data_IF_521602229289
#
_entry.id   IF_521602229289
#
_cell.length_a   1.000
_cell.length_b   1.000
_cell.length_c   1.000
_cell.angle_alpha   90.00
_cell.angle_beta   90.00
_cell.angle_gamma   90.00
#
_symmetry.space_group_name_H-M   'P 1'
#
loop_
_entity.id
_entity.type
_entity.pdbx_description
1 polymer ?
#
# COMPACT_ATOMS: atom_id res chain seq x y z
N UNK A 1 4.62 15.47 20.21
CA UNK A 1 3.94 16.50 19.65
C UNK A 1 2.82 16.05 18.88
N UNK A 2 3.22 15.78 17.81
CA UNK A 2 2.71 15.03 16.96
C UNK A 2 1.42 13.84 17.17
N UNK A 3 2.32 12.80 17.43
CA UNK A 3 1.75 11.88 18.98
C UNK A 3 0.43 12.03 19.44
N UNK A 4 0.21 12.92 20.28
CA UNK A 4 -0.23 13.22 21.27
C UNK A 4 -1.80 14.00 20.50
N UNK A 5 -1.34 15.25 19.70
CA UNK A 5 -2.56 15.63 18.53
C UNK A 5 -3.65 14.24 18.19
N UNK A 6 -2.89 13.52 17.38
CA UNK A 6 -3.45 11.92 17.09
C UNK A 6 -4.35 11.48 17.75
N UNK A 7 -3.54 10.81 18.90
CA UNK A 7 -4.58 10.35 20.06
C UNK A 7 -5.63 11.23 20.81
N UNK A 8 -5.41 12.36 20.73
CA UNK A 8 -6.25 13.22 21.26
C UNK A 8 -7.64 13.35 20.23
N UNK A 9 -7.26 13.50 18.78
CA UNK A 9 -8.02 13.43 17.85
C UNK A 9 -8.77 11.80 17.96
N UNK A 10 -7.97 11.05 17.52
CA UNK A 10 -8.54 9.61 17.77
C UNK A 10 -9.64 9.57 19.28
N UNK A 11 -9.37 10.30 20.30
CA UNK A 11 -10.36 10.08 21.35
C UNK A 11 -11.53 10.63 21.11
N UNK A 12 -11.13 11.92 20.23
CA UNK A 12 -12.56 12.40 20.09
C UNK A 12 -13.63 12.13 19.43
N UNK A 13 -12.91 11.19 18.08
CA UNK A 13 -14.09 10.82 16.94
C UNK A 13 -14.44 9.56 17.69
N UNK A 14 -13.59 8.65 18.90
CA UNK A 14 -14.35 7.74 19.48
C UNK A 14 -15.53 8.13 20.64
N UNK A 15 -15.07 9.06 21.50
CA UNK A 15 -16.09 9.72 21.93
C UNK A 15 -17.16 10.18 20.83
N UNK A 16 -17.28 10.93 20.27
CA UNK A 16 -18.16 11.62 19.33
C UNK A 16 -18.90 10.46 18.87
N UNK A 17 -18.73 9.34 18.02
CA UNK A 17 -19.01 8.29 17.34
C UNK A 17 -19.88 7.74 18.57
N UNK A 18 -19.38 7.12 19.42
CA UNK A 18 -19.80 6.12 20.58
C UNK A 18 -21.25 6.88 21.48
N UNK A 19 -21.10 8.56 21.50
CA UNK A 19 -22.18 9.38 21.68
C UNK A 19 -23.31 9.81 20.66
N UNK A 20 -23.14 9.62 19.60
CA UNK A 20 -24.08 9.79 18.37
C UNK A 20 -24.85 8.24 18.33
N UNK A 21 -24.09 6.84 18.46
CA UNK A 21 -24.59 5.87 18.82
C UNK A 21 -25.55 5.70 19.82
N UNK A 22 -25.22 6.29 20.72
CA UNK A 22 -26.35 6.28 21.95
C UNK A 22 -25.35 5.01 22.67
N UNK A 23 -24.25 4.66 22.63
CA UNK A 23 -23.89 3.69 23.06
C UNK A 23 -23.20 4.67 25.02
N UNK A 24 -22.29 3.45 25.80
CA UNK A 24 -22.28 3.59 26.91
C UNK A 24 -20.83 4.72 26.98
N UNK A 25 -20.53 5.82 27.68
CA UNK A 25 -18.88 6.45 27.55
C UNK A 25 -18.58 6.48 28.52
N UNK A 26 -17.52 5.65 28.65
CA UNK A 26 -16.49 6.09 29.64
C UNK A 26 -15.03 6.65 28.68
N UNK A 27 -15.00 7.94 29.38
CA UNK A 27 -13.56 8.55 28.55
C UNK A 27 -12.63 7.57 29.17
N UNK A 28 -12.35 7.66 30.20
CA UNK A 28 -10.72 6.52 30.82
C UNK A 28 -10.63 5.52 29.41
N UNK A 29 -11.76 4.76 29.66
CA UNK A 29 -11.44 3.26 29.20
C UNK A 29 -11.22 3.67 27.66
N UNK A 30 -12.04 4.66 26.97
CA UNK A 30 -11.66 5.12 25.21
C UNK A 30 -10.73 6.16 25.13
N UNK A 31 -9.83 6.83 25.91
CA UNK A 31 -8.34 7.43 25.95
C UNK A 31 -7.44 5.95 26.36
N UNK A 32 -7.69 4.89 26.92
CA UNK A 32 -6.66 3.66 26.74
C UNK A 32 -6.76 3.01 25.22
N UNK A 33 -8.35 3.09 24.87
CA UNK A 33 -8.37 2.70 23.34
C UNK A 33 -7.73 3.27 22.08
N UNK A 34 -7.75 4.72 22.27
CA UNK A 34 -7.20 6.30 21.15
C UNK A 34 -5.58 5.93 21.41
N UNK A 35 -4.76 5.46 22.32
CA UNK A 35 -3.43 5.28 22.74
C UNK A 35 -3.53 3.71 22.17
N UNK A 36 -4.14 3.02 22.06
CA UNK A 36 -3.89 1.61 21.72
C UNK A 36 -3.64 1.72 20.02
N UNK A 37 -4.88 2.59 19.16
CA UNK A 37 -5.20 2.46 18.31
C UNK A 37 -3.55 3.61 17.47
N UNK A 38 -2.87 4.35 17.98
CA UNK A 38 -2.42 5.58 17.66
C UNK A 38 -1.21 5.05 17.95
N UNK A 39 -0.84 4.11 18.66
CA UNK A 39 0.40 2.83 19.44
C UNK A 39 1.06 2.19 17.60
N UNK A 40 -0.30 1.57 17.03
CA UNK A 40 -0.06 0.68 16.61
C UNK A 40 -0.22 1.28 15.15
N UNK A 41 -0.58 2.71 14.97
CA UNK A 41 -0.74 3.10 13.50
C UNK A 41 0.52 3.69 13.61
N UNK A 42 1.59 3.97 14.52
CA UNK A 42 2.66 4.73 14.40
C UNK A 42 3.82 3.99 14.54
N UNK A 43 4.03 3.02 14.12
CA UNK A 43 4.62 1.81 14.08
C UNK A 43 5.80 2.07 12.63
N UNK A 44 7.31 1.65 12.76
CA UNK A 44 7.90 2.67 12.20
C UNK A 44 8.22 2.08 10.50
N UNK A 45 7.19 0.83 10.11
CA UNK A 45 7.19 0.45 9.14
C UNK A 45 5.74 1.15 8.45
N UNK A 46 5.50 1.57 9.24
CA UNK A 46 4.02 2.38 8.39
C UNK A 46 4.09 3.87 8.28
N UNK A 47 3.86 4.10 6.73
CA UNK A 47 4.20 4.98 5.91
C UNK A 47 2.92 5.57 5.18
N UNK A 48 1.92 4.11 4.30
CA UNK A 48 0.66 4.50 3.87
C UNK A 48 -0.45 4.19 5.32
N UNK A 49 -0.28 3.19 5.72
CA UNK A 49 -1.19 2.65 6.99
C UNK A 49 -0.89 3.80 8.53
N UNK A 50 -1.51 5.09 8.05
CA UNK A 50 -0.91 6.03 9.09
C UNK A 50 -2.23 6.61 10.03
N UNK A 51 -1.62 7.14 10.91
CA UNK A 51 -2.74 7.57 11.59
C UNK A 51 -3.88 9.01 11.09
N UNK A 52 -3.22 9.31 9.99
CA UNK A 52 -3.95 10.22 9.04
C UNK A 52 -4.68 9.44 8.34
N UNK A 53 -4.25 8.26 7.35
CA UNK A 53 -4.96 8.02 6.73
C UNK A 53 -6.30 6.75 7.57
N UNK A 54 -6.34 6.73 8.47
CA UNK A 54 -7.51 6.19 9.39
C UNK A 54 -8.61 7.64 9.43
N UNK A 55 -7.82 8.66 9.45
CA UNK A 55 -9.14 9.69 9.61
C UNK A 55 -9.52 10.60 8.77
N UNK A 56 -8.76 9.93 7.24
CA UNK A 56 -8.82 10.32 5.72
C UNK A 56 -10.66 9.32 5.28
N UNK A 57 -10.03 7.91 5.91
CA UNK A 57 -11.05 6.89 5.80
C UNK A 57 -12.24 6.73 6.73
N UNK A 58 -12.10 7.18 7.41
CA UNK A 58 -13.13 7.06 8.62
C UNK A 58 -14.35 8.59 8.36
N UNK A 59 -13.48 9.68 7.35
CA UNK A 59 -14.74 10.86 6.88
C UNK A 59 -15.26 11.37 8.66
N UNK A 60 -16.35 11.93 8.47
CA UNK A 60 -17.01 12.74 9.66
C UNK A 60 -18.40 13.02 9.86
N UNK A 61 -18.76 11.63 9.07
CA UNK A 61 -20.03 11.68 8.65
C UNK A 61 -21.28 10.51 9.55
N UNK A 62 -20.46 9.47 9.37
CA UNK A 62 -21.25 8.52 9.80
C UNK A 62 -20.70 7.42 10.95
N UNK A 63 -20.62 7.75 12.21
CA UNK A 63 -20.64 7.13 13.11
C UNK A 63 -20.00 5.48 12.85
N UNK A 64 -20.35 4.77 12.76
CA UNK A 64 -20.34 3.15 12.40
C UNK A 64 -18.71 3.23 11.07
N UNK A 65 -18.78 4.71 10.10
CA UNK A 65 -18.02 4.56 8.98
C UNK A 65 -16.59 4.61 9.91
N UNK A 66 -16.77 5.83 10.79
CA UNK A 66 -15.24 6.56 11.77
C UNK A 66 -14.76 5.40 12.42
N UNK A 67 -15.97 4.63 13.42
CA UNK A 67 -15.54 3.04 14.22
C UNK A 67 -14.59 2.22 13.37
N UNK A 68 -15.31 1.97 12.56
CA UNK A 68 -14.80 0.92 11.27
C UNK A 68 -13.37 1.33 10.68
N UNK A 69 -12.82 2.72 10.42
CA UNK A 69 -11.78 2.81 9.99
C UNK A 69 -10.76 3.24 10.65
N UNK A 70 -11.13 4.09 12.31
CA UNK A 70 -10.36 3.69 12.90
C UNK A 70 -9.82 2.50 13.44
N UNK A 71 -10.10 1.40 13.09
CA UNK A 71 -9.67 -0.18 13.56
C UNK A 71 -9.33 -0.97 12.43
N UNK A 72 -9.36 -0.66 11.09
CA UNK A 72 -9.70 -1.59 10.07
C UNK A 72 -8.12 -1.96 9.85
N UNK A 73 -7.39 -0.94 9.76
CA UNK A 73 -5.62 -1.42 9.39
C UNK A 73 -5.12 -1.79 10.97
N UNK A 74 -5.36 -1.62 11.92
CA UNK A 74 -4.60 -2.04 13.29
C UNK A 74 -4.25 -2.98 13.24
N UNK A 75 -4.59 -3.77 12.50
CA UNK A 75 -3.50 -5.39 12.47
C UNK A 75 -2.66 -5.41 11.38
N UNK A 76 -1.62 -5.45 11.06
CA UNK A 76 -0.91 -5.40 9.74
C UNK A 76 0.20 -6.86 10.04
N UNK A 77 0.03 -7.67 10.22
CA UNK A 77 1.38 -8.54 10.37
C UNK A 77 2.71 -8.50 9.60
N UNK A 78 2.68 -8.56 8.05
CA UNK A 78 3.37 -8.38 7.23
C UNK A 78 4.09 -6.99 7.25
N UNK A 79 3.51 -5.96 7.86
CA UNK A 79 4.38 -5.26 7.64
C UNK A 79 5.05 -4.48 8.77
N UNK A 80 4.19 -4.96 9.84
CA UNK A 80 4.84 -5.07 11.37
C UNK A 80 5.90 -5.56 11.94
N UNK A 81 6.33 -6.90 10.65
CA UNK A 81 6.79 -8.27 11.36
C UNK A 81 6.26 -9.37 12.52
N UNK A 82 5.12 -9.06 12.54
CA UNK A 82 4.44 -9.44 13.60
C UNK A 82 3.22 -8.58 14.43
N UNK A 83 2.32 -9.41 15.55
CA UNK A 83 1.77 -8.58 16.47
C UNK A 83 2.02 -7.73 17.69
N UNK A 84 1.76 -6.67 17.75
CA UNK A 84 2.13 -6.03 19.14
C UNK A 84 1.40 -6.64 20.20
N UNK A 85 1.73 -6.58 21.03
CA UNK A 85 1.91 -7.31 22.46
C UNK A 85 0.38 -6.65 23.65
N UNK A 86 0.41 -5.30 22.62
CA UNK A 86 -0.70 -5.06 23.37
C UNK A 86 -1.92 -4.92 22.68
N UNK A 87 -2.05 -5.60 21.25
CA UNK A 87 -2.61 -6.06 20.77
C UNK A 87 -3.05 -7.89 20.64
N UNK A 88 -1.60 -8.37 20.98
CA UNK A 88 -2.14 -9.85 21.06
C UNK A 88 -2.94 -10.52 22.14
N UNK A 89 -3.11 -9.75 23.38
CA UNK A 89 -4.12 -9.99 24.14
C UNK A 89 -5.40 -10.15 23.44
N UNK A 90 -5.88 -9.84 22.83
CA UNK A 90 -7.17 -9.41 21.92
C UNK A 90 -7.41 -10.44 21.01
N UNK A 91 -6.21 -10.96 20.78
CA UNK A 91 -6.17 -11.66 19.25
C UNK A 91 -5.84 -13.12 19.40
N UNK A 92 -4.54 -13.76 20.60
CA UNK A 92 -4.11 -14.98 21.21
C UNK A 92 -5.47 -15.46 21.81
N UNK A 93 -6.35 -15.61 22.03
CA UNK A 93 -7.27 -16.47 22.88
C UNK A 93 -8.01 -17.07 22.26
N UNK A 94 -7.91 -16.41 19.88
CA UNK A 94 -8.42 -17.08 19.48
C UNK A 94 -7.91 -17.78 18.29
N UNK A 95 -6.61 -17.38 17.86
CA UNK A 95 -5.69 -17.61 16.53
C UNK A 95 -4.63 -18.03 17.12
N UNK A 96 -4.16 -19.04 16.58
CA UNK A 96 -2.49 -19.75 17.54
C UNK A 96 -1.86 -19.64 15.80
N UNK A 97 -0.10 -19.70 15.91
CA UNK A 97 0.79 -19.80 15.06
C UNK A 97 0.82 -21.34 14.88
N UNK A 98 0.85 -21.77 13.57
CA UNK A 98 1.04 -22.89 13.18
C UNK A 98 2.31 -22.91 12.12
N UNK A 99 3.18 -23.35 12.32
CA UNK A 99 4.45 -23.38 10.81
C UNK A 99 4.38 -22.55 10.57
N UNK A 100 4.75 -21.16 11.38
CA UNK A 100 4.89 -19.86 10.05
C UNK A 100 3.40 -19.20 9.65
N UNK A 101 2.17 -19.89 9.93
CA UNK A 101 0.93 -19.32 9.76
C UNK A 101 -0.13 -19.56 10.62
N UNK A 102 -1.16 -18.56 10.82
CA UNK A 102 -2.11 -17.85 11.81
C UNK A 102 -3.46 -18.86 11.13
N UNK A 103 -3.73 -19.31 12.16
CA UNK A 103 -5.11 -20.80 12.57
C UNK A 103 -6.02 -19.97 13.50
N UNK A 104 -7.39 -19.79 13.08
CA UNK A 104 -8.07 -19.89 14.05
C UNK A 104 -7.92 -21.25 14.78
N UNK A 105 -8.31 -20.85 15.93
CA UNK A 105 -8.11 -22.52 17.09
C UNK A 105 -9.14 -23.04 16.70
N UNK A 106 -9.50 -24.61 17.34
CA UNK A 106 -10.03 -25.64 16.97
C UNK A 106 -11.34 -24.91 18.30
N UNK A 107 -12.49 -25.54 17.65
CA UNK A 107 -13.71 -25.08 18.19
C UNK A 107 -13.41 -25.74 19.71
N UNK A 108 -13.13 -26.66 19.88
CA UNK A 108 -12.76 -27.27 21.89
C UNK A 108 -11.51 -26.24 22.33
N UNK A 109 -11.00 -25.16 22.13
CA UNK A 109 -9.87 -24.90 22.29
C UNK A 109 -10.13 -23.30 22.04
N UNK A 110 -11.63 -22.79 21.42
CA UNK A 110 -11.86 -21.30 21.62
C UNK A 110 -12.90 -20.84 23.21
N UNK A 111 -12.56 -19.88 23.39
CA UNK A 111 -13.78 -19.87 24.23
C UNK A 111 -14.84 -19.00 23.89
N UNK A 112 -15.93 -19.33 24.78
CA UNK A 112 -16.98 -18.97 24.53
C UNK A 112 -17.28 -17.43 24.59
N UNK A 113 -17.08 -16.67 23.46
CA UNK A 113 -16.48 -15.32 22.99
C UNK A 113 -17.73 -14.82 22.48
N UNK A 114 -19.22 -14.49 22.29
CA UNK A 114 -19.75 -13.91 21.50
C UNK A 114 -19.22 -12.81 20.77
N UNK A 115 -18.22 -11.79 20.85
CA UNK A 115 -17.77 -11.03 20.00
C UNK A 115 -17.14 -11.36 18.85
N UNK A 116 -16.66 -11.94 19.19
CA UNK A 116 -15.82 -13.56 18.32
C UNK A 116 -16.34 -14.38 17.56
N UNK A 117 -17.96 -14.68 18.25
CA UNK A 117 -18.69 -15.40 16.91
C UNK A 117 -19.07 -14.62 16.19
N UNK A 118 -19.62 -13.40 16.13
CA UNK A 118 -20.56 -12.63 15.64
C UNK A 118 -19.39 -11.50 14.19
N UNK A 119 -17.97 -11.92 14.80
CA UNK A 119 -16.64 -11.46 13.94
C UNK A 119 -16.77 -12.64 12.83
N UNK A 120 -16.55 -13.76 13.31
CA UNK A 120 -16.31 -14.75 12.33
C UNK A 120 -17.26 -15.41 11.72
N UNK A 121 -18.52 -14.83 11.92
CA UNK A 121 -19.66 -14.92 11.09
C UNK A 121 -20.30 -13.88 10.08
N UNK A 122 -19.99 -12.89 10.52
CA UNK A 122 -19.35 -11.34 9.12
C UNK A 122 -18.45 -11.85 8.28
N UNK A 123 -17.20 -12.45 8.88
CA UNK A 123 -16.42 -12.73 8.22
C UNK A 123 -16.18 -13.99 7.12
N UNK A 124 -17.29 -15.04 7.63
CA UNK A 124 -17.58 -16.06 7.12
C UNK A 124 -16.46 -17.36 7.60
N UNK A 125 -15.24 -16.78 8.59
CA UNK A 125 -14.58 -17.89 8.66
C UNK A 125 -14.85 -18.64 9.94
N UNK A 126 -14.46 -20.08 9.75
CA UNK A 126 -14.12 -21.16 10.54
C UNK A 126 -13.34 -21.14 12.03
N UNK A 127 -13.22 -22.48 12.93
CA UNK A 127 -12.53 -22.60 13.33
C UNK A 127 -11.75 -23.73 12.87
N UNK A 128 -10.30 -23.82 13.15
CA UNK A 128 -9.30 -24.71 12.41
C UNK A 128 -8.85 -24.35 11.14
N UNK A 129 -9.49 -22.71 10.58
CA UNK A 129 -9.23 -22.22 9.32
C UNK A 129 -7.83 -21.47 9.05
N UNK A 130 -7.15 -21.72 8.45
CA UNK A 130 -5.54 -21.24 8.07
C UNK A 130 -5.94 -20.05 7.64
N UNK A 131 -5.67 -18.69 8.44
CA UNK A 131 -5.76 -16.84 7.70
C UNK A 131 -4.72 -17.26 6.69
N UNK A 132 -5.06 -16.34 5.85
CA UNK A 132 -4.33 -15.98 4.27
C UNK A 132 -4.27 -14.24 4.46
N UNK A 133 -2.86 -13.99 4.65
CA UNK A 133 -2.73 -12.12 3.78
C UNK A 133 -3.62 -12.14 2.87
N UNK A 134 -3.90 -12.75 1.88
CA UNK A 134 -4.56 -12.32 0.71
C UNK A 134 -5.97 -13.09 0.92
N UNK A 135 -6.61 -13.06 1.84
CA UNK A 135 -8.01 -13.57 2.13
C UNK A 135 -9.12 -12.95 3.51
N UNK A 136 -8.11 -11.51 3.65
CA UNK A 136 -9.14 -10.90 5.04
C UNK A 136 -8.27 -10.97 6.46
N UNK A 137 -7.04 -11.88 6.34
CA UNK A 137 -6.73 -12.35 7.26
C UNK A 137 -6.19 -10.88 8.54
N UNK A 138 -5.84 -9.29 8.16
CA UNK A 138 -5.48 -8.78 8.74
C UNK A 138 -7.07 -7.85 9.22
N UNK A 139 -7.87 -7.90 8.36
CA UNK A 139 -8.91 -7.02 8.46
C UNK A 139 -10.28 -7.99 9.66
N UNK A 140 -10.09 -9.35 9.68
CA UNK A 140 -10.54 -10.40 10.21
C UNK A 140 -10.07 -10.18 11.94
N UNK A 141 -8.31 -9.65 11.90
CA UNK A 141 -7.79 -9.65 13.39
C UNK A 141 -8.13 -7.99 13.99
N UNK A 142 -8.35 -7.26 13.12
CA UNK A 142 -8.73 -5.96 13.25
C UNK A 142 -9.93 -5.66 14.13
N UNK A 143 -10.87 -6.78 13.05
CA UNK A 143 -12.09 -6.47 13.04
C UNK A 143 -12.34 -7.59 15.04
N UNK A 144 -11.90 -8.76 15.22
CA UNK A 144 -11.96 -9.18 16.73
C UNK A 144 -11.33 -7.87 17.75
N UNK A 145 -10.29 -7.54 17.30
CA UNK A 145 -10.04 -6.00 18.24
C UNK A 145 -10.67 -4.90 18.41
N UNK A 146 -11.67 -4.36 17.56
CA UNK A 146 -12.78 -3.58 17.61
C UNK A 146 -13.45 -4.21 18.31
N UNK A 147 -14.13 -5.13 18.18
CA UNK A 147 -15.40 -5.88 18.95
C UNK A 147 -14.77 -5.85 19.86
N UNK A 148 -13.91 -6.33 20.66
CA UNK A 148 -13.66 -6.44 21.73
C UNK A 148 -12.95 -5.13 22.71
N UNK A 149 -12.72 -4.44 21.74
CA UNK A 149 -12.43 -2.95 22.52
C UNK A 149 -13.38 -2.13 22.68
N UNK A 150 -14.87 -2.52 21.43
CA UNK A 150 -16.33 -1.66 21.61
C UNK A 150 -17.54 -2.04 22.74
N UNK A 151 -16.82 -4.07 23.05
CA UNK A 151 -18.08 -4.60 23.92
C UNK A 151 -18.48 -3.86 25.11
N UNK A 152 -17.86 -2.79 25.64
CA UNK A 152 -18.66 -2.18 26.69
C UNK A 152 -19.49 -1.13 26.51
N UNK A 153 -19.13 -0.28 25.08
CA UNK A 153 -19.61 1.20 25.43
C UNK A 153 -20.93 0.74 23.96
N UNK A 154 -21.05 -0.47 23.49
CA UNK A 154 -21.38 -1.02 21.76
C UNK A 154 -22.66 -1.96 22.43
N UNK A 155 -23.89 -1.99 21.92
CA UNK A 155 -24.37 -3.40 21.20
C UNK A 155 -23.69 -4.07 20.42
N UNK A 156 -23.66 -5.67 20.80
CA UNK A 156 -23.77 -6.28 19.54
C UNK A 156 -23.92 -6.33 18.25
N UNK A 157 -25.41 -5.81 17.61
CA UNK A 157 -25.94 -5.35 16.64
C UNK A 157 -25.01 -4.37 15.98
N UNK A 158 -24.47 -3.02 16.92
CA UNK A 158 -24.24 -2.21 16.48
C UNK A 158 -22.25 -2.17 16.34
N UNK A 159 -21.91 -3.66 16.95
CA UNK A 159 -20.20 -4.09 16.13
C UNK A 159 -20.54 -5.07 15.52
N UNK A 160 -21.88 -5.42 14.98
CA UNK A 160 -21.47 -6.33 13.90
C UNK A 160 -21.36 -5.50 12.25
N UNK A 161 -22.13 -4.41 12.57
CA UNK A 161 -22.62 -3.49 11.81
C UNK A 161 -20.43 -2.56 11.50
N UNK A 162 -19.70 -2.66 12.67
CA UNK A 162 -18.57 -2.41 11.98
C UNK A 162 -17.94 -2.95 11.83
N UNK A 163 -18.14 -4.27 12.23
CA UNK A 163 -17.63 -5.65 11.72
C UNK A 163 -17.88 -5.70 10.34
N UNK A 164 -18.62 -5.66 9.67
CA UNK A 164 -19.15 -5.69 7.98
C UNK A 164 -18.38 -4.72 7.62
N UNK A 165 -17.88 -3.42 7.76
CA UNK A 165 -17.51 -2.28 7.47
C UNK A 165 -15.86 -2.54 7.35
N UNK A 166 -15.46 -3.04 8.47
CA UNK A 166 -13.94 -3.61 8.46
C UNK A 166 -13.87 -4.96 7.50
N UNK A 167 -13.93 -6.17 7.00
CA UNK A 167 -14.69 -6.85 6.27
C UNK A 167 -14.68 -6.17 4.89
N UNK A 168 -15.54 -5.28 4.68
CA UNK A 168 -15.13 -4.52 3.33
C UNK A 168 -14.21 -3.85 2.62
N UNK A 169 -13.23 -3.73 3.39
CA UNK A 169 -12.16 -3.32 3.30
C UNK A 169 -10.93 -4.15 3.04
N UNK A 170 -11.67 -5.37 3.04
CA UNK A 170 -10.36 -6.67 2.47
C UNK A 170 -10.28 -6.26 0.88
N UNK A 171 -9.40 -6.08 0.41
CA UNK A 171 -9.27 -5.33 -1.19
C UNK A 171 -8.78 -6.42 -2.03
N UNK A 172 -9.49 -5.92 -3.58
CA UNK A 172 -8.88 -6.56 -4.65
C UNK A 172 -10.06 -7.79 -4.96
N UNK A 173 -11.03 -8.49 -3.93
CA UNK A 173 -11.63 -9.39 -4.26
C UNK A 173 -11.91 -9.74 -5.37
N UNK A 174 -12.02 -11.38 -6.19
CA UNK A 174 -12.65 -11.33 -7.66
C UNK A 174 -14.26 -11.63 -7.25
N UNK A 175 -15.14 -11.16 -7.76
CA UNK A 175 -16.46 -12.37 -8.05
C UNK A 175 -16.40 -13.79 -7.94
N UNK A 176 -17.04 -14.34 -6.99
CA UNK A 176 -17.42 -16.17 -7.74
C UNK A 176 -17.64 -16.70 -8.77
N UNK A 177 -17.30 -17.47 -9.27
CA UNK A 177 -18.16 -18.41 -9.99
C UNK A 177 -19.15 -18.27 -10.67
N UNK A 178 -20.01 -18.45 -9.21
CA UNK A 178 -21.20 -18.33 -9.20
C UNK A 178 -21.73 -16.61 -9.60
N UNK A 179 -20.82 -15.78 -9.70
CA UNK A 179 -21.15 -13.79 -10.15
C UNK A 179 -21.25 -13.25 -8.79
N UNK A 180 -21.78 -13.97 -7.68
CA UNK A 180 -21.54 -13.18 -6.55
C UNK A 180 -20.31 -12.46 -6.39
N UNK A 181 -20.92 -10.75 -5.74
CA UNK A 181 -19.44 -10.11 -5.53
C UNK A 181 -19.55 -9.92 -4.10
N UNK A 182 -18.01 -9.49 -3.43
CA UNK A 182 -17.72 -9.65 -2.25
C UNK A 182 -18.86 -8.57 -1.17
N UNK A 183 -19.49 -7.65 -1.54
CA UNK A 183 -20.68 -6.92 -1.04
C UNK A 183 -22.01 -8.53 -1.32
N UNK A 184 -22.41 -8.77 -1.99
CA UNK A 184 -23.19 -9.92 -2.21
C UNK A 184 -23.21 -11.05 -0.72
N UNK A 185 -22.21 -11.25 -0.90
CA UNK A 185 -21.64 -12.34 0.21
C UNK A 185 -21.40 -12.01 1.44
N UNK A 186 -21.34 -10.55 1.37
CA UNK A 186 -21.24 -9.72 3.20
C UNK A 186 -23.15 -9.86 3.59
N UNK A 187 -23.58 -9.00 2.19
CA UNK A 187 -25.32 -9.17 2.66
C UNK A 187 -25.91 -10.77 3.17
N UNK A 188 -25.63 -11.52 2.07
CA UNK A 188 -25.87 -13.28 3.27
C UNK A 188 -25.83 -13.29 4.08
N UNK A 189 -24.15 -13.20 4.42
CA UNK A 189 -23.81 -13.38 5.72
C UNK A 189 -24.69 -12.67 6.85
N UNK A 190 -24.44 -11.47 5.97
CA UNK A 190 -25.09 -10.52 7.74
C UNK A 190 -26.83 -10.57 7.84
N UNK A 191 -27.40 -11.59 6.36
CA UNK A 191 -28.86 -12.26 7.39
C UNK A 191 -28.54 -13.57 7.76
N UNK A 192 -27.62 -14.52 7.88
CA UNK A 192 -27.49 -15.60 8.47
C UNK A 192 -26.93 -14.79 10.01
N UNK A 193 -26.06 -13.71 10.44
CA UNK A 193 -25.75 -13.31 11.54
C UNK A 193 -26.96 -12.81 12.59
N UNK A 194 -27.66 -12.25 11.47
CA UNK A 194 -28.94 -11.54 12.04
C UNK A 194 -30.27 -12.58 12.70
N UNK A 195 -30.28 -13.31 12.05
CA UNK A 195 -30.86 -14.79 12.61
C UNK A 195 -30.20 -15.43 13.65
N UNK A 196 -28.33 -15.84 13.57
CA UNK A 196 -28.15 -16.51 14.53
C UNK A 196 -28.00 -15.51 15.56
N UNK A 197 -28.00 -14.03 15.78
CA UNK A 197 -27.32 -13.47 16.80
C UNK A 197 -28.49 -12.69 17.21
N UNK A 198 -29.69 -12.10 16.39
CA UNK A 198 -30.88 -11.59 16.91
C UNK A 198 -30.72 -10.31 17.06
N UNK A 199 -29.98 -9.77 15.91
CA UNK A 199 -30.11 -8.44 16.06
C UNK A 199 -31.52 -7.98 15.87
N UNK A 200 -32.06 -8.06 15.01
CA UNK A 200 -33.41 -7.99 14.98
C UNK A 200 -33.65 -6.74 13.19
N UNK A 201 -32.46 -6.68 12.78
CA UNK A 201 -32.37 -5.71 11.33
C UNK A 201 -33.61 -6.54 10.76
N UNK A 202 -34.10 -5.59 9.96
CA UNK A 202 -35.18 -5.69 8.73
C UNK A 202 -33.84 -6.02 7.29
N UNK A 203 -34.83 -6.35 6.48
CA UNK A 203 -33.63 -6.04 5.32
C UNK A 203 -33.20 -4.83 4.48
N UNK A 204 -34.29 -4.08 4.44
CA UNK A 204 -33.26 -2.50 4.44
C UNK A 204 -32.49 -2.43 5.26
N UNK A 205 -32.30 -2.57 6.53
CA UNK A 205 -31.65 -2.50 7.40
C UNK A 205 -30.03 -2.83 6.80
N UNK A 206 -30.35 -4.50 6.73
CA UNK A 206 -28.67 -5.09 6.10
C UNK A 206 -28.62 -4.57 4.85
N UNK A 207 -29.29 -4.01 4.01
CA UNK A 207 -28.74 -3.38 2.41
C UNK A 207 -28.21 -2.12 2.81
N UNK A 208 -28.30 -1.25 3.97
CA UNK A 208 -28.09 -0.10 4.21
C UNK A 208 -26.27 -0.37 5.26
N UNK A 209 -26.46 -1.45 5.68
CA UNK A 209 -25.39 -1.82 6.22
C UNK A 209 -24.05 -2.17 5.05
N UNK A 210 -24.60 -2.54 4.04
CA UNK A 210 -23.71 -3.40 3.04
C UNK A 210 -23.33 -2.02 2.50
N UNK A 211 -24.22 -1.13 2.12
CA UNK A 211 -24.39 0.14 1.31
C UNK A 211 -22.66 1.02 2.03
N UNK A 212 -23.14 1.09 3.83
CA UNK A 212 -22.13 1.70 4.28
C UNK A 212 -20.83 0.66 3.96
N UNK A 213 -20.71 -0.56 4.38
CA UNK A 213 -19.56 -0.73 4.16
C UNK A 213 -18.82 -0.79 2.53
N UNK A 214 -19.64 -0.72 1.74
CA UNK A 214 -19.07 0.16 0.18
C UNK A 214 -18.61 1.20 0.41
N UNK A 215 -19.41 2.00 0.90
CA UNK A 215 -18.77 3.46 1.21
C UNK A 215 -17.30 3.67 1.26
N UNK A 216 -16.96 3.08 2.88
CA UNK A 216 -16.00 2.86 3.38
C UNK A 216 -15.12 2.27 2.73
N UNK A 217 -14.77 1.18 2.80
CA UNK A 217 -14.02 0.37 1.49
C UNK A 217 -13.88 1.14 -0.18
N UNK A 218 -14.34 1.76 -0.29
CA UNK A 218 -13.73 2.85 -1.51
C UNK A 218 -13.40 3.96 -1.30
N UNK A 219 -13.57 4.35 0.29
CA UNK A 219 -12.83 5.79 0.89
C UNK A 219 -11.49 5.36 0.93
N UNK A 220 -11.26 3.66 1.46
CA UNK A 220 -9.94 2.96 1.90
C UNK A 220 -9.25 3.07 0.40
N UNK A 221 -9.87 2.75 -0.49
CA UNK A 221 -8.48 2.70 -1.80
C UNK A 221 -9.06 3.84 -3.07
N UNK A 222 -9.30 4.91 -2.43
CA UNK A 222 -9.76 6.36 -3.24
C UNK A 222 -8.94 7.29 -3.97
N UNK A 223 -7.50 6.31 -3.61
CA UNK A 223 -6.24 7.18 -4.34
C UNK A 223 -5.98 6.18 -5.35
N UNK A 224 -6.42 5.10 -5.90
CA UNK A 224 -6.53 4.74 -7.27
C UNK A 224 -7.24 5.62 -8.14
N UNK A 225 -8.11 6.20 -8.01
CA UNK A 225 -8.91 7.23 -8.90
C UNK A 225 -8.96 8.72 -8.42
N UNK A 226 -7.35 8.95 -8.11
CA UNK A 226 -7.24 10.36 -7.78
C UNK A 226 -7.06 11.11 -9.43
N UNK A 227 -7.74 12.37 -9.68
CA UNK A 227 -7.55 12.89 -11.45
C UNK A 227 -6.19 12.89 -11.71
N UNK A 228 -5.30 13.31 -10.87
CA UNK A 228 -3.85 13.51 -10.91
C UNK A 228 -3.13 12.07 -11.07
N UNK A 229 -2.26 11.80 -11.19
CA UNK A 229 -1.55 10.14 -11.36
C UNK A 229 -0.28 10.38 -10.77
N UNK A 230 0.22 11.69 -10.61
CA UNK A 230 0.99 12.24 -9.41
C UNK A 230 1.04 11.77 -7.87
N UNK A 231 -0.48 12.06 -7.38
CA UNK A 231 -0.86 11.87 -6.63
C UNK A 231 -1.12 10.33 -5.74
N UNK A 232 -1.60 9.71 -7.34
CA UNK A 232 -1.77 8.26 -7.08
C UNK A 232 -0.31 7.19 -6.96
N UNK A 233 0.50 8.18 -7.75
CA UNK A 233 1.93 7.23 -7.28
C UNK A 233 2.94 7.92 -6.04
N UNK A 234 2.54 9.21 -5.31
CA UNK A 234 3.04 9.64 -3.77
C UNK A 234 2.31 8.35 -2.93
N UNK A 235 1.00 8.27 -3.23
CA UNK A 235 0.72 6.78 -2.43
C UNK A 235 1.36 5.50 -2.55
N UNK A 236 1.28 5.42 -4.19
CA UNK A 236 2.07 4.19 -4.41
C UNK A 236 3.36 3.94 -4.12
N UNK A 237 3.68 5.48 -4.49
CA UNK A 237 5.58 4.98 -3.36
C UNK A 237 5.77 5.50 -1.92
N UNK A 238 4.63 5.67 -0.78
CA UNK A 238 4.46 5.30 0.57
C UNK A 238 4.27 4.00 0.98
N UNK A 239 3.59 3.19 -0.13
CA UNK A 239 3.24 1.55 0.25
C UNK A 239 5.04 1.04 0.21
N UNK A 240 5.48 1.14 -0.60
CA UNK A 240 7.38 0.58 -0.72
C UNK A 240 8.24 0.31 0.36
N UNK A 241 8.20 1.10 1.28
CA UNK A 241 8.73 0.86 2.63
C UNK A 241 8.28 -0.05 3.56
N UNK A 242 7.26 -0.32 3.46
CA UNK A 242 6.16 -1.17 4.20
C UNK A 242 6.21 -2.48 3.53
N UNK A 243 6.75 -2.90 2.31
CA UNK A 243 6.83 -4.31 1.81
C UNK A 243 7.93 -4.57 1.72
N UNK A 244 8.96 -3.68 1.91
CA UNK A 244 10.82 -3.67 1.64
C UNK A 244 11.01 -2.80 2.96
N UNK A 245 11.43 -3.07 4.09
CA UNK A 245 12.44 -2.32 4.60
C UNK A 245 13.40 -2.18 4.76
N UNK A 246 14.24 -2.57 3.84
CA UNK A 246 15.84 -2.41 3.29
C UNK A 246 15.49 -0.47 2.84
N UNK A 247 14.74 -0.39 2.54
CA UNK A 247 14.54 1.02 2.03
C UNK A 247 14.58 1.97 3.37
N UNK A 248 14.22 1.26 4.50
CA UNK A 248 14.49 2.80 5.54
C UNK A 248 16.01 3.10 5.91
N UNK A 249 16.92 2.44 5.18
CA UNK A 249 18.15 2.90 5.60
C UNK A 249 18.81 3.78 4.57
N UNK A 250 18.56 4.87 4.68
CA UNK A 250 19.06 5.88 3.58
C UNK A 250 20.18 5.76 3.21
N UNK A 251 20.33 5.91 1.66
CA UNK A 251 21.82 5.79 1.08
C UNK A 251 22.61 4.18 1.57
N UNK A 252 21.59 3.64 2.47
CA UNK A 252 22.52 2.15 2.42
C UNK A 252 22.23 0.97 1.91
N UNK A 253 20.91 1.06 1.16
CA UNK A 253 20.20 0.11 0.39
C UNK A 253 21.20 -0.36 -0.97
N UNK A 254 20.77 -1.12 -1.48
CA UNK A 254 21.65 -1.62 -2.56
C UNK A 254 20.66 -1.65 -3.33
N UNK A 255 21.52 -1.54 -4.54
CA UNK A 255 20.99 -1.62 -6.48
C UNK A 255 20.22 -2.97 -6.48
N UNK A 256 20.37 -3.90 -5.84
CA UNK A 256 19.24 -5.01 -6.14
C UNK A 256 18.21 -4.97 -4.92
N UNK A 257 18.82 -4.62 -4.00
CA UNK A 257 17.35 -4.03 -2.88
C UNK A 257 16.39 -3.06 -3.50
N UNK A 258 16.60 -2.33 -4.01
CA UNK A 258 15.91 -1.43 -4.62
C UNK A 258 15.41 -1.54 -5.68
N UNK A 259 15.67 -2.40 -6.78
CA UNK A 259 15.50 -3.43 -7.80
C UNK A 259 14.39 -4.31 -7.82
N UNK A 260 14.30 -5.36 -6.39
CA UNK A 260 13.09 -6.08 -5.82
C UNK A 260 11.90 -5.16 -5.46
N UNK A 261 12.53 -4.30 -4.68
CA UNK A 261 11.28 -3.19 -4.24
C UNK A 261 10.37 -2.70 -5.25
N UNK A 262 11.01 -2.02 -6.27
CA UNK A 262 10.47 -1.73 -7.65
C UNK A 262 9.38 -3.33 -8.25
N UNK A 263 10.29 -4.29 -8.64
CA UNK A 263 9.97 -5.14 -9.13
C UNK A 263 8.45 -5.99 -9.10
N UNK A 264 8.46 -6.27 -7.32
CA UNK A 264 7.31 -5.98 -6.58
C UNK A 264 6.12 -5.45 -7.27
N UNK A 265 6.35 -4.16 -6.83
CA UNK A 265 5.39 -3.32 -6.87
C UNK A 265 4.96 -3.37 -8.30
N UNK A 266 5.64 -3.51 -9.73
CA UNK A 266 5.59 -3.68 -10.98
C UNK A 266 4.90 -4.66 -11.05
N UNK A 267 5.03 -5.96 -10.27
CA UNK A 267 4.37 -6.73 -10.47
C UNK A 267 2.67 -7.20 -10.36
N UNK A 268 2.52 -6.67 -8.98
CA UNK A 268 1.56 -6.26 -8.45
C UNK A 268 0.56 -5.45 -9.40
N UNK A 269 0.94 -3.86 -9.75
CA UNK A 269 0.07 -2.96 -10.61
C UNK A 269 -0.42 -3.48 -11.88
N UNK A 270 0.71 -4.64 -12.03
CA UNK A 270 0.22 -5.86 -13.98
C UNK A 270 -0.99 -6.60 -13.68
N UNK A 271 -0.59 -7.18 -12.13
CA UNK A 271 -1.75 -8.15 -11.64
C UNK A 271 -3.04 -7.64 -11.46
N UNK A 272 -3.02 -6.77 -10.81
CA UNK A 272 -4.30 -5.91 -10.36
C UNK A 272 -5.53 -5.58 -11.59
N UNK A 273 -6.61 -5.53 -11.58
CA UNK A 273 -7.30 -5.35 -12.54
C UNK A 273 -8.40 -4.12 -11.79
N UNK A 274 -8.43 -3.47 -12.62
CA UNK A 274 -9.31 -2.08 -12.35
C UNK A 274 -10.78 -2.15 -11.77
N UNK A 275 -11.08 -3.33 -12.46
CA UNK A 275 -12.73 -3.41 -12.19
C UNK A 275 -12.57 -4.11 -10.80
N UNK A 276 -11.98 -4.53 -9.90
CA UNK A 276 -11.62 -4.55 -8.93
C UNK A 276 -11.37 -4.04 -7.51
N UNK A 277 -10.89 -2.82 -7.78
CA UNK A 277 -10.77 -1.86 -6.80
C UNK A 277 -11.88 -1.42 -5.52
N UNK A 278 -12.68 -0.50 -6.82
CA UNK A 278 -13.78 -0.01 -6.40
C UNK A 278 -15.28 -1.01 -6.21
N UNK A 279 -15.55 -1.05 -5.18
CA UNK A 279 -17.20 -2.18 -5.00
C UNK A 279 -18.09 -0.92 -5.19
N UNK A 280 -19.09 -1.97 -5.86
CA UNK A 280 -20.88 -1.46 -6.19
C UNK A 280 -21.79 -2.32 -5.26
N UNK A 281 -22.98 -1.76 -4.56
CA UNK A 281 -24.29 -2.52 -4.40
C UNK A 281 -24.73 -1.94 -4.08
N UNK A 282 -26.22 -2.57 -4.67
CA UNK A 282 -27.21 -1.92 -4.69
C UNK A 282 -27.50 -0.30 -5.33
N UNK A 283 -26.99 0.23 -5.85
CA UNK A 283 -26.81 1.40 -6.49
C UNK A 283 -25.65 2.37 -5.54
N UNK A 284 -24.98 2.13 -4.93
CA UNK A 284 -23.98 2.29 -3.93
C UNK A 284 -22.38 2.21 -4.35
N UNK A 285 -21.71 3.27 -4.96
CA UNK A 285 -22.23 4.50 -5.17
C UNK A 285 -23.11 4.04 -6.94
N UNK A 286 -23.70 5.35 -6.96
CA UNK A 286 -24.91 5.04 -8.18
C UNK A 286 -23.82 4.65 -9.61
N UNK A 287 -24.03 4.43 -10.45
CA UNK A 287 -23.25 3.52 -11.83
C UNK A 287 -22.49 4.54 -12.25
N UNK A 288 -22.74 6.10 -12.52
CA UNK A 288 -22.29 6.88 -13.28
C UNK A 288 -20.86 7.37 -11.96
N UNK A 289 -21.14 7.33 -11.05
CA UNK A 289 -20.07 7.51 -10.00
C UNK A 289 -18.83 5.96 -10.05
N UNK A 290 -19.83 4.78 -10.11
CA UNK A 290 -18.89 3.47 -10.10
C UNK A 290 -17.86 3.80 -11.37
N UNK A 291 -18.65 4.14 -12.77
CA UNK A 291 -17.82 4.06 -13.84
C UNK A 291 -16.65 5.10 -14.31
N UNK A 292 -16.79 6.28 -13.26
CA UNK A 292 -15.99 7.43 -13.41
C UNK A 292 -14.78 6.89 -12.73
N UNK A 293 -14.82 6.03 -11.32
CA UNK A 293 -13.88 5.21 -10.51
C UNK A 293 -13.20 4.58 -11.60
N UNK A 294 -13.81 3.43 -12.16
CA UNK A 294 -13.38 2.77 -12.47
C UNK A 294 -12.14 3.16 -13.70
N UNK A 295 -12.95 4.12 -14.51
CA UNK A 295 -11.79 4.29 -15.38
C UNK A 295 -10.84 5.73 -15.45
N UNK A 296 -10.97 6.70 -14.15
CA UNK A 296 -9.56 6.91 -13.36
C UNK A 296 -9.19 5.77 -12.81
N UNK A 297 -9.35 4.61 -12.55
CA UNK A 297 -8.19 3.84 -11.98
C UNK A 297 -7.28 3.28 -13.45
N UNK A 298 -8.59 2.40 -14.16
CA UNK A 298 -7.36 1.92 -15.33
C UNK A 298 -6.65 3.14 -16.40
N UNK A 299 -6.65 4.16 -16.24
CA UNK A 299 -5.93 5.39 -16.15
C UNK A 299 -4.75 5.36 -15.56
N UNK A 300 -4.56 5.71 -13.90
CA UNK A 300 -3.74 5.79 -13.38
C UNK A 300 -2.78 4.57 -13.32
N UNK A 301 -3.50 3.41 -13.42
CA UNK A 301 -2.96 1.62 -13.15
C UNK A 301 -2.06 1.76 -14.55
N UNK A 302 -2.25 2.36 -16.06
CA UNK A 302 -1.68 2.22 -16.95
C UNK A 302 -0.60 3.14 -17.13
N UNK A 303 -1.04 4.72 -16.00
CA UNK A 303 0.36 5.56 -15.89
C UNK A 303 1.58 4.87 -14.99
N UNK A 304 1.38 3.65 -13.92
CA UNK A 304 1.83 3.27 -13.33
C UNK A 304 2.51 2.08 -13.55
N UNK A 305 2.25 1.25 -14.64
CA UNK A 305 2.62 0.17 -15.55
C UNK A 305 3.84 0.76 -16.07
N UNK A 306 3.29 1.63 -16.61
CA UNK A 306 4.67 2.36 -18.07
C UNK A 306 5.88 2.86 -17.15
N UNK A 307 5.71 3.72 -16.52
CA UNK A 307 5.92 4.92 -15.17
C UNK A 307 7.55 3.59 -14.74
N UNK A 308 6.74 2.50 -13.95
CA UNK A 308 7.53 1.65 -12.98
C UNK A 308 8.29 0.85 -14.06
N UNK A 309 8.32 0.31 -15.18
CA UNK A 309 8.80 -0.14 -16.57
C UNK A 309 9.56 0.57 -16.65
N UNK A 310 9.79 1.58 -16.74
CA UNK A 310 10.66 2.50 -17.28
C UNK A 310 11.90 2.53 -16.09
N UNK A 311 11.28 2.37 -14.63
CA UNK A 311 12.27 2.87 -13.86
C UNK A 311 12.88 1.40 -13.88
N UNK A 312 12.52 0.07 -13.69
CA UNK A 312 12.80 -1.06 -13.93
C UNK A 312 14.15 -1.42 -14.81
N UNK A 313 13.63 -0.63 -16.10
CA UNK A 313 14.63 -0.84 -17.65
C UNK A 313 15.94 -0.03 -16.75
N UNK A 314 15.75 1.26 -15.74
CA UNK A 314 16.62 1.97 -15.18
C UNK A 314 18.01 1.51 -14.83
N UNK A 315 16.88 0.70 -13.34
CA UNK A 315 17.41 0.19 -12.53
C UNK A 315 18.58 -1.28 -13.08
N UNK A 316 17.62 -2.00 -14.01
CA UNK A 316 18.74 -2.95 -14.39
C UNK A 316 20.19 -2.61 -15.22
N UNK A 317 19.83 -1.44 -16.04
CA UNK A 317 21.30 -0.95 -16.39
C UNK A 317 22.27 -0.70 -15.36
N UNK A 318 21.41 -0.15 -14.45
CA UNK A 318 22.20 0.38 -12.64
C UNK A 318 22.96 -0.77 -12.57
N UNK A 319 22.14 -2.07 -12.11
CA UNK A 319 22.65 -3.38 -11.92
C UNK A 319 23.29 -4.08 -12.61
N UNK A 320 23.31 -4.24 -13.67
CA UNK A 320 24.01 -4.78 -14.94
C UNK A 320 25.76 -4.08 -14.61
N UNK A 321 25.64 -3.01 -14.30
CA UNK A 321 26.92 -1.90 -14.36
C UNK A 321 27.69 -2.14 -12.61
N UNK A 322 26.31 -2.67 -11.99
CA UNK A 322 27.03 -2.54 -10.37
C UNK A 322 27.96 -3.72 -10.69
N UNK A 323 27.63 -4.82 -11.39
CA UNK A 323 28.36 -6.45 -11.27
C UNK A 323 29.69 -5.96 -12.00
N UNK A 324 30.25 -5.11 -12.53
CA UNK A 324 31.81 -4.77 -13.03
C UNK A 324 32.47 -3.82 -11.61
N UNK A 325 31.74 -3.71 -10.71
CA UNK A 325 32.56 -3.17 -9.37
C UNK A 325 31.90 -3.41 -8.50
N UNK A 326 30.95 -4.42 -8.19
CA UNK A 326 30.60 -5.33 -7.09
C UNK A 326 29.39 -6.03 -7.12
N UNK A 327 28.70 -7.23 -6.90
CA UNK A 327 27.66 -7.61 -7.02
C UNK A 327 26.65 -7.11 -6.11
N UNK A 328 26.84 -6.31 -4.84
CA UNK A 328 25.34 -5.54 -4.28
C UNK A 328 26.29 -4.11 -3.19
N UNK A 329 26.42 -3.76 -4.64
CA UNK A 329 27.14 -1.98 -3.73
C UNK A 329 25.64 -1.20 -3.85
N UNK A 330 25.72 -0.54 -2.58
CA UNK A 330 24.58 1.03 -2.13
C UNK A 330 24.09 1.29 -3.35
N UNK A 331 23.38 1.36 -3.53
CA UNK A 331 22.46 2.50 -5.01
C UNK A 331 23.28 3.83 -5.07
N UNK A 332 23.53 4.50 -3.97
CA UNK A 332 24.61 5.40 -3.64
C UNK A 332 25.53 5.40 -3.92
N UNK A 333 26.53 4.32 -4.44
CA UNK A 333 27.55 4.68 -5.00
C UNK A 333 27.60 4.82 -6.45
N UNK A 334 26.26 4.42 -7.09
CA UNK A 334 26.26 4.87 -8.58
C UNK A 334 25.30 6.23 -9.07
N UNK A 335 24.44 6.58 -7.94
CA UNK A 335 23.63 7.54 -8.32
C UNK A 335 23.76 8.82 -7.53
N UNK A 336 25.04 8.82 -6.75
CA UNK A 336 25.11 9.97 -5.43
C UNK A 336 24.31 9.90 -4.40
N UNK A 337 24.76 10.15 -3.14
CA UNK A 337 23.70 10.50 -2.21
C UNK A 337 22.45 11.32 -2.14
N UNK A 338 21.43 10.77 -1.42
CA UNK A 338 19.78 12.11 -1.59
C UNK A 338 20.24 13.15 -1.32
N UNK A 339 19.54 14.35 -1.44
CA UNK A 339 20.13 15.36 -0.53
C UNK A 339 19.87 15.70 0.49
N UNK A 340 20.74 16.47 0.76
CA UNK A 340 20.51 16.52 2.31
C UNK A 340 20.59 18.47 2.62
N UNK A 341 19.63 18.76 3.64
CA UNK A 341 19.44 19.93 3.51
C UNK A 341 21.13 20.64 3.97
N UNK A 342 21.76 21.66 3.37
CA UNK A 342 22.72 22.42 3.22
C UNK A 342 24.02 21.69 2.42
N UNK A 343 24.00 21.00 2.06
CA UNK A 343 24.86 19.69 1.75
C UNK A 343 24.72 19.24 0.03
N UNK A 344 25.90 19.69 -0.80
CA UNK A 344 25.84 19.82 -2.10
C UNK A 344 26.42 18.40 -2.29
N UNK A 345 26.02 17.26 -2.41
CA UNK A 345 26.50 16.29 -3.35
C UNK A 345 26.26 15.86 -4.60
N UNK A 346 27.58 15.59 -5.64
CA UNK A 346 27.15 14.85 -6.97
C UNK A 346 26.52 13.84 -6.76
N UNK A 347 25.57 13.96 -7.93
CA UNK A 347 24.59 13.12 -8.26
C UNK A 347 25.56 12.84 -10.22
N UNK A 348 24.39 10.98 -10.27
CA UNK A 348 24.99 11.14 -11.62
C UNK A 348 23.93 11.91 -12.79
N UNK A 349 23.03 12.27 -12.58
CA UNK A 349 22.30 12.93 -13.53
C UNK A 349 23.15 14.57 -13.91
N UNK A 350 24.12 15.23 -12.71
CA UNK A 350 24.67 16.04 -13.41
C UNK A 350 25.97 16.04 -14.39
N UNK A 351 26.07 14.57 -14.45
CA UNK A 351 27.17 14.55 -15.59
C UNK A 351 26.62 13.73 -16.51
N UNK A 352 24.97 13.56 -16.67
CA UNK A 352 24.87 13.11 -18.18
C UNK A 352 24.13 14.50 -19.17
N UNK A 353 25.10 13.42 -21.04
CA UNK A 353 25.04 14.81 -21.64
C UNK A 353 23.32 15.32 -21.97
N UNK A 354 23.01 16.40 -22.30
CA UNK A 354 21.92 17.35 -23.15
C UNK A 354 21.70 16.64 -24.42
N UNK A 355 20.59 16.21 -25.02
CA UNK A 355 19.87 15.10 -25.53
C UNK A 355 19.67 16.41 -26.73
N UNK A 356 21.00 16.24 -27.90
CA UNK A 356 20.23 17.58 -28.82
C UNK A 356 18.90 17.09 -29.50
N UNK A 357 18.47 15.85 -30.07
CA UNK A 357 17.12 15.24 -30.80
C UNK A 357 16.65 14.65 -29.53
N UNK A 358 15.97 14.46 -28.72
CA UNK A 358 14.92 13.96 -28.26
C UNK A 358 13.83 13.32 -28.61
N UNK A 359 13.51 12.13 -28.27
CA UNK A 359 12.66 11.36 -28.93
C UNK A 359 11.27 11.88 -28.10
N UNK A 360 10.20 12.43 -28.81
CA UNK A 360 9.08 12.61 -28.92
C UNK A 360 8.07 11.92 -28.25
N UNK A 361 7.31 11.52 -27.19
CA UNK A 361 5.87 10.90 -26.51
C UNK A 361 5.27 10.72 -27.79
N UNK A 362 4.47 9.43 -28.61
CA UNK A 362 3.69 9.46 -29.24
C UNK A 362 2.29 9.44 -29.12
N UNK A 363 2.00 9.46 -27.59
CA UNK A 363 0.54 9.06 -26.90
C UNK A 363 0.64 10.15 -26.02
N UNK A 364 -1.03 10.66 -25.35
CA UNK A 364 -0.85 11.36 -24.25
C UNK A 364 -0.67 10.99 -23.04
N UNK A 365 -0.92 9.22 -22.89
CA UNK A 365 -0.17 8.89 -21.74
C UNK A 365 1.50 8.68 -21.66
N UNK A 366 2.03 8.38 -22.89
CA UNK A 366 3.58 8.96 -22.83
C UNK A 366 3.76 10.09 -22.54
N UNK A 367 3.12 11.26 -22.51
CA UNK A 367 3.28 12.55 -22.53
C UNK A 367 3.36 12.84 -20.79
N UNK A 368 2.61 12.30 -20.47
CA UNK A 368 2.22 12.02 -18.88
C UNK A 368 2.92 11.53 -17.97
N UNK A 369 3.29 10.17 -18.93
CA UNK A 369 4.74 9.62 -17.61
C UNK A 369 5.94 10.57 -18.40
N UNK A 370 6.72 11.15 -19.41
CA UNK A 370 7.80 11.63 -19.32
C UNK A 370 7.93 13.10 -18.70
N UNK A 371 6.37 13.08 -18.21
CA UNK A 371 6.59 14.68 -17.70
C UNK A 371 6.91 14.89 -16.24
N UNK A 372 6.28 13.62 -15.60
CA UNK A 372 6.44 12.52 -14.13
C UNK A 372 7.85 11.95 -14.06
N UNK A 373 8.15 11.84 -15.60
CA UNK A 373 9.85 11.30 -14.80
C UNK A 373 10.34 12.14 -14.67
N UNK A 374 10.37 13.57 -15.38
CA UNK A 374 11.17 14.43 -15.62
C UNK A 374 10.82 15.95 -14.70
N UNK A 375 9.70 16.04 -13.99
CA UNK A 375 9.11 17.07 -12.64
C UNK A 375 9.36 15.88 -11.48
N UNK A 376 8.42 14.75 -12.03
CA UNK A 376 8.45 14.25 -10.26
C UNK A 376 7.17 13.91 -10.01
N UNK A 377 6.71 13.39 -9.14
CA UNK A 377 5.81 13.30 -8.28
C UNK A 377 5.52 14.66 -7.36
N UNK A 378 4.18 14.27 -6.70
CA UNK A 378 3.68 15.84 -6.02
C UNK A 378 5.03 15.97 -4.37
N UNK A 379 4.86 14.61 -3.94
CA UNK A 379 5.66 14.46 -2.43
C UNK A 379 7.10 14.26 -2.84
N UNK A 380 7.79 14.37 -1.89
CA UNK A 380 9.02 13.60 -2.17
C UNK A 380 9.21 12.57 -0.73
N UNK A 381 9.67 11.37 -0.91
CA UNK A 381 9.92 10.55 -0.39
C UNK A 381 11.33 10.53 0.41
N UNK A 382 11.39 9.94 2.09
CA UNK A 382 12.43 10.11 2.90
C UNK A 382 13.73 9.37 2.00
N UNK A 383 13.31 8.16 1.07
CA UNK A 383 14.33 7.67 0.52
C UNK A 383 14.82 7.62 -0.75
N UNK A 384 13.68 8.41 -1.41
CA UNK A 384 14.06 8.11 -3.00
C UNK A 384 13.70 9.97 -3.69
N UNK A 385 14.47 10.19 -4.51
CA UNK A 385 13.92 11.43 -5.33
C UNK A 385 13.28 11.57 -6.14
N UNK A 386 12.00 12.24 -6.05
CA UNK A 386 10.93 12.34 -6.34
C UNK A 386 10.99 12.32 -8.16
N UNK A 387 11.62 13.30 -8.72
CA UNK A 387 11.72 12.71 -10.22
C UNK A 387 12.74 11.52 -10.74
N UNK A 388 13.05 11.29 -11.88
CA UNK A 388 13.86 10.07 -12.28
C UNK A 388 14.86 10.39 -13.51
N UNK A 389 15.91 11.31 -13.39
CA UNK A 389 16.57 12.40 -14.49
C UNK A 389 17.19 10.70 -15.27
N UNK A 390 17.94 10.13 -14.59
CA UNK A 390 18.20 8.79 -15.54
C UNK A 390 16.89 8.46 -16.46
N UNK A 391 16.22 7.71 -15.90
CA UNK A 391 14.80 7.43 -16.54
C UNK A 391 14.22 8.14 -17.67
N UNK A 392 14.53 9.50 -17.20
CA UNK A 392 14.07 10.96 -17.78
C UNK A 392 15.01 10.65 -19.15
N UNK A 393 16.48 10.81 -19.05
CA UNK A 393 16.94 10.88 -20.27
C UNK A 393 17.28 9.39 -21.03
N UNK A 394 17.28 8.39 -20.48
CA UNK A 394 17.17 6.88 -21.37
C UNK A 394 16.24 7.03 -21.98
N UNK A 395 14.94 7.32 -21.85
CA UNK A 395 13.44 7.55 -22.45
C UNK A 395 13.59 8.77 -23.96
N UNK A 396 13.98 9.74 -23.24
CA UNK A 396 14.63 10.68 -24.42
C UNK A 396 15.54 10.69 -25.45
N UNK A 397 16.58 9.22 -24.94
CA UNK A 397 17.56 8.85 -26.07
C UNK A 397 16.69 7.76 -26.93
N UNK A 398 15.81 7.15 -26.71
CA UNK A 398 15.30 5.25 -27.03
C UNK A 398 13.88 5.57 -27.38
N UNK A 399 13.28 6.45 -26.83
CA UNK A 399 11.69 6.76 -27.11
C UNK A 399 11.32 5.48 -26.20
N UNK A 400 9.37 5.58 -26.63
CA UNK A 400 8.82 5.18 -25.40
C UNK A 400 8.79 3.38 -26.43
N UNK A 401 8.80 3.26 -27.93
CA UNK A 401 8.74 2.03 -28.59
C UNK A 401 9.64 1.14 -28.43
N UNK A 402 10.89 1.63 -27.52
CA UNK A 402 11.71 0.78 -26.94
C UNK A 402 11.79 0.13 -26.05
N UNK A 403 10.69 0.33 -25.10
CA UNK A 403 10.87 0.27 -23.80
C UNK A 403 9.96 -1.26 -23.57
N UNK A 404 9.05 -1.38 -24.20
CA UNK A 404 8.66 -2.85 -23.84
C UNK A 404 9.68 -3.83 -24.07
N UNK A 405 10.51 -3.91 -24.88
CA UNK A 405 11.42 -4.86 -25.35
C UNK A 405 12.53 -5.11 -24.14
N UNK A 406 12.85 -3.55 -23.72
CA UNK A 406 13.84 -3.63 -22.72
C UNK A 406 13.64 -3.67 -21.43
N UNK A 407 12.29 -3.65 -20.66
CA UNK A 407 11.39 -3.72 -20.06
C UNK A 407 11.88 -5.86 -19.89
N UNK A 408 11.15 -6.28 -20.94
CA UNK A 408 11.16 -7.73 -21.37
C UNK A 408 12.95 -8.23 -21.02
N UNK A 409 13.73 -7.88 -21.72
CA UNK A 409 15.31 -7.91 -21.27
C UNK A 409 15.74 -7.47 -19.75
N UNK A 410 15.15 -7.07 -19.36
CA UNK A 410 15.03 -6.68 -17.73
C UNK A 410 14.98 -7.76 -16.93
N UNK A 411 13.72 -7.95 -16.97
CA UNK A 411 12.99 -9.42 -16.30
C UNK A 411 13.71 -10.47 -16.57
N UNK A 412 14.60 -10.60 -18.19
CA UNK A 412 14.98 -12.00 -17.91
C UNK A 412 16.56 -12.24 -17.38
N UNK A 413 17.02 -10.40 -17.68
CA UNK A 413 18.00 -10.60 -16.56
C UNK A 413 17.70 -11.07 -15.15
N UNK A 414 16.83 -9.90 -14.48
CA UNK A 414 16.68 -10.21 -13.32
C UNK A 414 16.11 -11.61 -13.21
N UNK A 415 15.63 -12.75 -13.78
CA UNK A 415 15.73 -14.20 -13.70
C UNK A 415 16.64 -14.80 -14.01
N UNK A 416 17.70 -14.55 -14.03
CA UNK A 416 19.11 -14.85 -14.12
C UNK A 416 19.24 -15.29 -15.45
N UNK A 417 18.68 -15.51 -16.41
CA UNK A 417 17.91 -16.10 -17.79
C UNK A 417 19.82 -15.71 -19.06
N UNK A 418 19.60 -14.57 -18.49
CA UNK A 418 20.55 -13.65 -19.07
C UNK A 418 21.55 -12.89 -18.38
N UNK A 419 22.82 -13.21 -18.51
CA UNK A 419 24.25 -12.06 -17.97
C UNK A 419 23.84 -10.75 -17.96
N UNK A 420 24.84 -9.95 -16.83
CA UNK A 420 24.90 -8.98 -16.90
C UNK A 420 25.26 -7.92 -18.56
N UNK A 421 26.73 -8.54 -19.22
CA UNK A 421 26.84 -8.63 -20.32
C UNK A 421 26.01 -8.55 -21.04
N UNK A 422 25.50 -9.46 -21.24
CA UNK A 422 24.31 -9.73 -22.42
C UNK A 422 23.20 -8.69 -22.55
N UNK A 423 22.33 -8.56 -21.03
CA UNK A 423 21.48 -7.70 -21.35
C UNK A 423 21.93 -6.10 -21.20
N UNK A 424 23.75 -5.54 -21.34
CA UNK A 424 23.93 -4.38 -21.56
C UNK A 424 23.84 -4.20 -22.93
N UNK A 425 24.08 -5.49 -24.25
CA UNK A 425 24.64 -5.26 -25.42
C UNK A 425 22.90 -5.45 -26.02
N UNK A 426 21.96 -5.77 -25.06
CA UNK A 426 20.64 -5.61 -26.11
C UNK A 426 20.18 -3.95 -25.59
N UNK A 427 20.94 -3.51 -25.08
CA UNK A 427 20.55 -1.77 -24.78
C UNK A 427 21.64 -1.64 -25.83
N UNK A 428 20.99 0.42 -25.96
CA UNK A 428 21.42 1.11 -26.87
C UNK A 428 22.50 1.45 -26.46
N UNK A 429 23.93 1.21 -27.23
CA UNK A 429 25.35 1.33 -26.36
C UNK A 429 25.48 2.79 -26.21
N UNK A 430 25.14 3.49 -27.43
CA UNK A 430 25.65 5.20 -26.74
C UNK A 430 24.75 5.89 -25.24
N UNK A 431 23.90 5.47 -24.94
CA UNK A 431 22.93 5.46 -24.14
C UNK A 431 24.09 5.03 -22.35
N UNK A 432 24.20 3.61 -22.44
CA UNK A 432 24.86 3.26 -22.01
C UNK A 432 26.84 3.28 -21.55
N UNK A 433 27.04 3.84 -22.69
CA UNK A 433 28.25 4.41 -22.96
C UNK A 433 28.32 5.53 -21.93
N UNK A 434 27.24 6.67 -22.41
CA UNK A 434 26.79 7.64 -21.61
C UNK A 434 26.83 7.72 -20.03
N UNK A 435 25.83 6.63 -19.76
CA UNK A 435 25.50 6.49 -18.17
C UNK A 435 26.68 6.00 -17.30
N UNK A 436 27.37 5.12 -18.16
CA UNK A 436 28.63 4.61 -17.30
C UNK A 436 29.96 5.94 -17.10
N UNK A 437 30.33 6.28 -18.13
CA UNK A 437 31.10 7.59 -17.78
C UNK A 437 30.62 8.69 -16.63
N UNK A 438 29.00 9.01 -16.45
CA UNK A 438 28.26 9.95 -15.53
C UNK A 438 29.01 8.91 -14.29
N UNK A 439 28.55 7.65 -14.27
CA UNK A 439 29.15 7.07 -13.27
C UNK A 439 30.53 7.06 -12.69
N UNK A 440 31.15 7.15 -13.46
CA UNK A 440 32.81 7.19 -13.62
C UNK A 440 33.05 8.71 -12.92
N UNK A 441 32.56 9.30 -13.90
CA UNK A 441 32.71 10.83 -13.48
C UNK A 441 32.60 11.07 -11.61
N UNK A 442 31.70 10.33 -11.38
CA UNK A 442 30.87 10.62 -10.08
C UNK A 442 32.09 9.57 -9.17
N UNK A 443 32.72 9.01 -9.70
CA UNK A 443 33.95 8.48 -8.59
C UNK A 443 35.06 9.04 -8.09
N UNK A 444 35.38 9.88 -9.31
CA UNK A 444 36.25 10.71 -10.05
C UNK A 444 36.24 11.93 -9.10
N UNK A 445 34.84 12.55 -9.24
CA UNK A 445 34.76 13.95 -8.26
C UNK A 445 34.82 13.17 -6.52
N UNK A 446 34.48 12.05 -6.21
CA UNK A 446 34.83 11.44 -5.01
C UNK A 446 36.20 11.45 -4.43
N UNK A 447 36.77 10.60 -5.33
CA UNK A 447 38.31 10.71 -5.30
C UNK A 447 39.37 12.11 -5.59
N UNK A 448 38.45 12.94 -6.01
CA UNK A 448 38.87 14.35 -6.07
C UNK A 448 38.73 15.17 -4.73
N UNK A 449 37.94 14.75 -4.18
CA UNK A 449 37.57 15.22 -2.41
C UNK A 449 38.44 14.68 -1.85
N UNK A 450 38.42 13.18 -2.19
CA UNK A 450 39.71 12.49 -0.71
C UNK A 450 40.79 13.33 -1.02
N UNK A 451 41.67 13.67 -2.27
CA UNK A 451 42.84 14.45 -2.57
C UNK A 451 42.81 15.67 -1.80
N UNK A 452 41.59 16.33 -2.14
CA UNK A 452 41.52 17.59 -1.82
C UNK A 452 42.00 18.28 -0.14
N UNK A 453 41.79 17.19 0.54
CA UNK A 453 42.38 16.93 1.66
C UNK A 453 44.03 17.22 2.12
N UNK A 454 44.77 17.36 1.18
CA UNK A 454 46.28 17.19 1.42
C UNK A 454 46.74 18.86 1.54
#
# INVERSE_FOLDING_TARGET
>A
MEQQADSKRCLDCLLGAIKELKGHVDATQLEETAELIIQTMTGPWRYFHTPEHIFEVGGSVDAIEVLAALFHDLVYVQVDQGVSLNISCYISPFVKEVRGQLVIRELSQLPNDRMFEIVAAVFGFVPAQPLSPFSGQNEFLSAIVAAKALEFFLTPDIIAEIAACIEATIPFRPKLESGLTPSDLLYQRLIKANEQFNFGWTDAKTCEVVKRSVRLSNRDVENFAYPNSADFLDNTWNLLPETNHELLHRNAYTVHGFRRSLQKMEGFMNFLKPELVFQQFMGEPDDQTYLALASRTRKNMEVAKLYLGIKLITIAILEALSYRLGRDIPLSTLMGELPSPGILTPALDHFLPDIARACEPQTALEREVLELLNKGRNRDSAYDIKNSPVSTFIIKSIGFTSSGYLLKQSKEFFAGNISAGEFLSECDGDVVSKIAEGVAQLFESRASALRGFR
#
